data_IF_682805022405
#
_entry.id   IF_682805022405
#
_cell.length_a   1.000
_cell.length_b   1.000
_cell.length_c   1.000
_cell.angle_alpha   90.00
_cell.angle_beta   90.00
_cell.angle_gamma   90.00
#
_symmetry.space_group_name_H-M   'P 1'
#
loop_
_entity.id
_entity.type
_entity.pdbx_description
1 polymer ?
#
# COMPACT_ATOMS: atom_id res chain seq x y z
N UNK A 1 2.69 -11.38 -0.98
CA UNK A 1 3.39 -9.78 -1.23
C UNK A 1 2.18 -8.87 -0.83
N UNK A 2 2.62 -8.13 -0.14
CA UNK A 2 2.06 -6.90 0.98
C UNK A 2 1.59 -5.50 -0.52
N UNK A 3 0.70 -5.21 -0.99
CA UNK A 3 0.28 -4.13 -1.32
C UNK A 3 -0.06 -2.92 -0.93
N UNK A 4 -0.16 -1.99 -0.03
CA UNK A 4 -1.23 -0.63 0.28
C UNK A 4 -1.20 0.45 -0.48
N UNK A 5 -2.67 0.80 -0.77
CA UNK A 5 -3.59 1.34 -1.48
C UNK A 5 -3.51 2.91 -0.14
N UNK A 6 -3.35 3.77 -1.06
CA UNK A 6 -3.92 5.13 -0.27
C UNK A 6 -4.96 5.67 -1.25
N UNK A 7 -5.33 6.32 -0.81
CA UNK A 7 -6.98 7.16 -1.54
C UNK A 7 -6.05 8.23 -2.15
N UNK A 8 -6.61 8.30 -3.77
CA UNK A 8 -5.82 8.92 -4.96
C UNK A 8 -7.11 9.58 -5.68
N UNK A 9 -7.15 10.72 -5.92
CA UNK A 9 -8.62 11.18 -7.07
C UNK A 9 -8.45 10.86 -8.08
N UNK A 10 -7.41 10.23 -8.69
CA UNK A 10 -7.18 9.92 -10.42
C UNK A 10 -7.06 8.35 -9.88
N UNK A 11 -7.62 8.06 -11.30
CA UNK A 11 -8.05 6.17 -11.38
C UNK A 11 -7.01 5.44 -11.00
N UNK A 12 -7.36 3.79 -11.24
CA UNK A 12 -7.07 2.69 -10.30
C UNK A 12 -6.07 2.24 -10.78
N UNK A 13 -4.47 2.43 -10.31
CA UNK A 13 -3.44 2.31 -10.19
C UNK A 13 -3.26 0.61 -9.39
N UNK A 14 -3.65 1.01 -8.38
CA UNK A 14 -4.09 -0.53 -7.33
C UNK A 14 -4.76 -1.61 -8.27
N UNK A 15 -5.77 -1.53 -9.22
CA UNK A 15 -5.81 -2.43 -10.21
C UNK A 15 -5.28 -2.35 -11.16
N UNK A 16 -4.59 -2.11 -11.92
CA UNK A 16 -3.23 -2.08 -12.74
C UNK A 16 -2.46 -3.41 -12.40
N UNK A 17 -2.03 -2.46 -11.17
CA UNK A 17 -1.05 -3.41 -10.61
C UNK A 17 -0.98 -4.77 -10.08
N UNK A 18 -2.61 -5.03 -9.97
CA UNK A 18 -3.08 -6.27 -9.38
C UNK A 18 -3.10 -7.12 -10.99
N UNK A 19 -3.70 -6.31 -11.60
CA UNK A 19 -3.95 -7.15 -12.94
C UNK A 19 -2.21 -7.61 -13.31
N UNK A 20 -1.19 -6.70 -13.10
CA UNK A 20 0.03 -7.02 -13.98
C UNK A 20 0.49 -8.18 -12.83
N UNK A 21 0.34 -8.09 -11.81
CA UNK A 21 0.96 -9.34 -10.79
C UNK A 21 0.53 -10.70 -11.42
N UNK A 22 -0.87 -10.74 -11.22
CA UNK A 22 -1.59 -11.82 -11.11
C UNK A 22 -1.48 -12.55 -12.56
N UNK A 23 -1.72 -11.64 -13.58
CA UNK A 23 -1.31 -12.00 -14.96
C UNK A 23 0.23 -12.72 -15.24
N UNK A 24 1.40 -12.42 -14.53
CA UNK A 24 2.59 -13.04 -14.76
C UNK A 24 2.84 -14.13 -13.49
N UNK A 25 2.00 -14.75 -12.76
CA UNK A 25 1.97 -15.92 -11.64
C UNK A 25 1.39 -17.12 -13.19
N UNK A 26 2.67 -17.83 -12.70
CA UNK A 26 2.09 -19.10 -13.36
C UNK A 26 0.56 -19.90 -12.64
N UNK A 27 0.33 -20.83 -12.95
CA UNK A 27 -0.77 -21.51 -11.95
C UNK A 27 -0.36 -22.02 -10.28
N UNK A 28 0.73 -22.82 -10.56
CA UNK A 28 1.29 -23.05 -9.19
C UNK A 28 1.77 -21.80 -8.51
N UNK A 29 2.36 -20.99 -8.59
CA UNK A 29 2.49 -19.55 -8.22
C UNK A 29 1.26 -19.29 -7.72
N UNK A 30 0.21 -18.88 -8.15
CA UNK A 30 -0.86 -18.48 -7.52
C UNK A 30 -1.96 -19.21 -6.56
N UNK A 31 -1.51 -20.94 -6.34
CA UNK A 31 -1.81 -21.43 -5.82
C UNK A 31 -0.42 -21.54 -4.71
N UNK A 32 0.67 -21.11 -4.62
CA UNK A 32 1.99 -20.98 -3.64
C UNK A 32 1.80 -19.84 -2.60
N UNK A 33 1.09 -18.78 -3.43
CA UNK A 33 1.10 -17.12 -3.23
C UNK A 33 -0.16 -16.66 -2.64
N UNK A 34 0.27 -15.58 -1.61
CA UNK A 34 -1.03 -14.81 -1.48
C UNK A 34 -0.57 -12.98 -1.55
N UNK A 35 -1.27 -12.85 -2.47
CA UNK A 35 -1.53 -11.08 -2.61
C UNK A 35 -2.30 -10.28 -1.68
N UNK A 36 -1.91 -9.61 -0.56
CA UNK A 36 -2.25 -8.47 0.54
C UNK A 36 -2.72 -7.24 0.24
N UNK A 37 -3.85 -7.07 -0.37
CA UNK A 37 -4.03 -5.70 -0.90
C UNK A 37 -4.68 -4.81 1.10
N UNK A 38 -3.49 -3.83 1.84
CA UNK A 38 -4.12 -2.92 2.41
C UNK A 38 -4.56 -1.60 1.93
N UNK A 39 -6.22 -1.44 2.34
CA UNK A 39 -6.61 -0.19 2.23
C UNK A 39 -6.46 0.98 3.50
N UNK A 40 -5.08 1.51 3.02
CA UNK A 40 -4.66 2.08 4.33
C UNK A 40 -5.35 3.51 4.35
N UNK A 41 -6.80 3.53 4.54
CA UNK A 41 -7.53 4.63 5.23
C UNK A 41 -8.54 4.06 6.19
N UNK A 42 -9.20 5.04 6.94
CA UNK A 42 -10.35 4.86 7.84
C UNK A 42 -11.24 5.44 7.53
N UNK A 43 -12.01 6.11 6.63
CA UNK A 43 -13.19 6.10 6.19
C UNK A 43 -14.03 5.26 5.90
N UNK A 44 -14.94 4.52 6.25
CA UNK A 44 -15.72 3.23 6.08
C UNK A 44 -15.86 3.49 4.83
N UNK A 45 -16.39 4.20 4.19
CA UNK A 45 -17.38 4.52 2.85
C UNK A 45 -16.46 4.38 1.92
N UNK A 46 -15.20 5.23 2.06
CA UNK A 46 -14.50 4.47 1.09
C UNK A 46 -13.77 3.06 1.19
N UNK A 47 -13.30 2.74 2.22
CA UNK A 47 -12.88 1.25 2.32
C UNK A 47 -14.00 0.31 1.78
N UNK A 48 -15.32 0.78 2.43
CA UNK A 48 -16.01 -0.45 0.87
C UNK A 48 -16.55 -0.26 -0.13
N UNK A 49 -15.93 1.20 -0.47
CA UNK A 49 -16.16 1.05 -1.83
C UNK A 49 -15.10 0.48 -2.93
N UNK A 50 -13.93 0.56 -2.49
CA UNK A 50 -12.57 -0.24 -2.65
C UNK A 50 -12.62 -1.65 -2.61
N UNK A 51 -13.31 -2.29 -1.65
CA UNK A 51 -13.53 -3.73 -1.21
C UNK A 51 -14.02 -3.93 -2.51
N UNK A 52 -15.41 -3.80 -3.16
CA UNK A 52 -16.31 -4.06 -3.53
C UNK A 52 -16.02 -3.63 -5.07
N UNK A 53 -15.00 -2.30 -5.48
CA UNK A 53 -14.72 -2.48 -6.57
C UNK A 53 -13.23 -3.84 -6.52
N UNK A 54 -12.70 -4.34 -5.75
CA UNK A 54 -11.68 -5.49 -5.87
C UNK A 54 -12.37 -6.61 -5.88
N UNK A 55 -13.71 -6.80 -5.34
CA UNK A 55 -14.25 -8.38 -5.78
C UNK A 55 -14.69 -8.05 -6.68
N UNK A 56 -15.59 -7.18 -7.22
CA UNK A 56 -16.21 -7.32 -8.61
C UNK A 56 -15.21 -7.41 -9.84
N UNK A 57 -13.41 -6.95 -9.84
CA UNK A 57 -13.01 -6.99 -10.48
C UNK A 57 -12.08 -8.25 -10.78
N UNK A 58 -11.88 -8.68 -9.22
CA UNK A 58 -11.19 -10.51 -9.02
C UNK A 58 -11.94 -11.04 -7.89
N UNK A 59 -13.32 -11.85 -8.68
CA UNK A 59 -14.00 -12.58 -8.00
C UNK A 59 -13.62 -13.73 -7.81
N UNK A 60 -12.69 -14.25 -8.53
CA UNK A 60 -12.00 -15.50 -8.91
C UNK A 60 -10.71 -15.40 -7.64
N UNK A 61 -9.76 -14.41 -7.54
CA UNK A 61 -8.78 -15.00 -6.75
C UNK A 61 -9.01 -14.23 -5.32
N UNK A 62 -10.33 -13.67 -4.94
CA UNK A 62 -10.47 -13.50 -3.91
C UNK A 62 -11.33 -14.88 -3.03
N UNK A 63 -11.82 -15.81 -4.33
CA UNK A 63 -12.56 -17.07 -3.60
C UNK A 63 -11.59 -18.06 -3.33
N UNK A 64 -10.35 -18.17 -4.67
CA UNK A 64 -9.11 -19.05 -4.22
C UNK A 64 -8.29 -18.78 -3.22
N UNK A 65 -8.75 -17.16 -2.43
CA UNK A 65 -7.54 -16.88 -1.23
C UNK A 65 -6.47 -16.13 -1.82
N UNK A 66 -5.89 -16.23 -2.91
CA UNK A 66 -5.04 -15.73 -3.67
C UNK A 66 -4.75 -14.02 -3.43
N UNK A 67 -6.02 -13.45 -3.40
CA UNK A 67 -6.00 -12.12 -2.81
C UNK A 67 -7.03 -11.57 -1.70
N UNK A 68 -6.28 -11.46 -1.08
CA UNK A 68 -6.86 -11.01 0.79
C UNK A 68 -6.79 -9.28 0.65
N UNK A 69 -7.86 -8.46 1.15
CA UNK A 69 -7.95 -6.86 0.73
C UNK A 69 -8.78 -6.85 2.62
N UNK A 70 -7.65 -6.09 3.14
CA UNK A 70 -7.70 -5.40 4.56
C UNK A 70 -7.45 -4.29 4.82
N UNK A 71 -7.69 -3.45 5.97
CA UNK A 71 -7.63 -2.31 6.31
C UNK A 71 -7.57 -2.46 7.53
N UNK A 72 -6.79 -1.62 8.38
CA UNK A 72 -6.43 -0.88 9.48
C UNK A 72 -8.03 -0.16 10.59
N UNK A 73 -7.55 -0.74 11.74
CA UNK A 73 -8.91 0.12 12.40
C UNK A 73 -7.93 1.68 12.69
N UNK A 74 -8.79 2.59 13.20
CA UNK A 74 -8.47 3.72 13.46
C UNK A 74 -7.76 3.60 14.57
N UNK A 75 -7.97 3.01 15.17
CA UNK A 75 -7.46 3.02 16.96
C UNK A 75 -5.78 2.41 16.20
N UNK A 76 -5.42 1.73 15.46
CA UNK A 76 -4.04 1.36 15.45
C UNK A 76 -2.86 2.31 15.30
N UNK A 77 -3.54 3.54 14.47
CA UNK A 77 -2.61 4.92 14.32
C UNK A 77 -2.52 5.82 15.37
N UNK A 78 -1.15 6.54 15.89
CA UNK A 78 -1.26 6.98 16.92
C UNK A 78 -1.93 8.94 16.71
N UNK A 79 -1.62 9.35 17.82
CA UNK A 79 -1.79 10.79 17.18
C UNK A 79 -0.99 11.54 16.90
N UNK A 80 -1.03 11.56 15.38
CA UNK A 80 0.20 12.05 14.06
C UNK A 80 0.52 13.61 14.81
N UNK A 81 -0.50 14.22 15.54
CA UNK A 81 -0.45 15.61 16.12
C UNK A 81 0.55 16.15 16.86
N UNK A 82 0.92 14.78 17.78
CA UNK A 82 2.65 15.19 18.55
C UNK A 82 3.82 14.74 17.91
N UNK A 83 3.67 14.54 16.69
CA UNK A 83 4.90 13.91 16.02
C UNK A 83 6.18 15.36 16.14
N UNK A 84 7.13 14.78 16.37
CA UNK A 84 8.28 15.49 16.40
C UNK A 84 8.56 16.35 14.75
N UNK A 85 8.93 17.38 14.49
CA UNK A 85 9.92 17.51 13.66
C UNK A 85 10.93 16.80 13.14
N UNK A 86 11.52 16.27 12.20
CA UNK A 86 12.81 15.65 12.28
C UNK A 86 13.90 16.12 10.95
N UNK A 87 14.93 16.36 10.68
CA UNK A 87 15.50 15.81 9.20
C UNK A 87 15.40 17.41 8.37
N UNK A 88 14.10 18.93 9.57
CA UNK A 88 14.31 19.72 8.73
C UNK A 88 13.12 19.02 8.29
N UNK A 89 12.24 18.53 8.06
CA UNK A 89 10.97 18.11 7.50
C UNK A 89 9.44 18.98 7.89
N UNK A 90 8.98 19.39 7.17
CA UNK A 90 7.20 20.06 7.48
C UNK A 90 6.70 19.01 8.23
N UNK A 91 6.15 19.09 9.16
CA UNK A 91 5.01 18.29 9.80
C UNK A 91 3.94 17.38 9.22
N UNK A 92 3.74 18.23 8.21
CA UNK A 92 2.71 16.77 7.19
C UNK A 92 3.75 15.85 6.80
N UNK A 93 5.00 16.54 6.13
CA UNK A 93 6.08 15.09 5.41
C UNK A 93 6.49 14.46 6.43
N UNK A 94 6.21 14.44 7.80
CA UNK A 94 7.00 13.80 8.86
C UNK A 94 5.44 13.03 9.46
N UNK A 95 4.25 13.36 9.55
CA UNK A 95 3.25 13.09 9.61
C UNK A 95 2.94 11.74 8.24
N UNK A 96 3.22 11.78 6.81
CA UNK A 96 2.96 11.17 5.81
C UNK A 96 3.87 9.91 6.21
N UNK A 97 4.83 10.29 6.45
CA UNK A 97 6.01 9.30 6.42
C UNK A 97 5.75 8.54 7.56
N UNK A 98 5.55 8.76 8.71
CA UNK A 98 5.31 7.96 9.83
C UNK A 98 3.61 7.29 9.79
N UNK A 99 2.44 7.69 9.19
CA UNK A 99 1.98 7.23 8.81
C UNK A 99 2.14 5.63 7.15
N UNK A 100 3.04 5.55 6.64
CA UNK A 100 3.25 4.98 5.65
C UNK A 100 4.14 3.95 6.55
N UNK A 101 4.95 4.02 6.94
CA UNK A 101 5.45 3.21 8.03
C UNK A 101 4.94 2.03 9.14
N UNK A 102 4.02 2.90 9.20
CA UNK A 102 2.57 2.30 10.18
C UNK A 102 2.03 1.43 9.22
N UNK A 103 1.67 2.03 8.32
CA UNK A 103 1.25 0.64 7.17
C UNK A 103 1.64 -0.46 6.64
N UNK A 104 3.22 -0.28 7.09
CA UNK A 104 4.32 -1.41 6.12
C UNK A 104 3.93 -2.22 7.34
N UNK A 105 3.96 -2.08 8.58
CA UNK A 105 3.93 -2.31 9.61
C UNK A 105 3.04 -3.33 9.65
N UNK A 106 1.99 -2.58 9.96
CA UNK A 106 0.20 -3.29 9.83
C UNK A 106 0.08 -4.50 8.69
N UNK A 107 0.89 -4.40 7.06
CA UNK A 107 0.80 -5.25 6.58
C UNK A 107 1.64 -6.16 6.73
N UNK A 108 3.01 -6.02 7.23
CA UNK A 108 4.03 -7.09 7.87
C UNK A 108 3.24 -7.92 8.77
N UNK A 109 2.83 -7.55 9.85
CA UNK A 109 2.27 -7.84 11.08
C UNK A 109 1.57 -8.87 10.90
N UNK A 110 0.42 -8.76 9.91
CA UNK A 110 -0.97 -9.38 8.91
C UNK A 110 -0.36 -10.46 8.02
N UNK A 111 1.05 -10.33 7.19
CA UNK A 111 1.35 -11.43 6.08
C UNK A 111 2.36 -12.27 7.41
N UNK A 112 2.54 -12.21 8.16
CA UNK A 112 3.99 -13.07 9.41
C UNK A 112 3.40 -14.35 9.05
N UNK A 113 2.05 -15.21 9.39
CA UNK A 113 1.84 -16.24 9.37
C UNK A 113 1.43 -16.98 8.12
N UNK A 114 1.41 -15.93 6.96
CA UNK A 114 0.88 -16.30 5.70
C UNK A 114 2.04 -16.88 4.63
N UNK A 115 3.39 -16.55 4.87
CA UNK A 115 4.07 -17.43 3.91
C UNK A 115 5.95 -17.23 4.76
N UNK A 116 6.77 -18.27 4.16
CA UNK A 116 8.09 -17.78 4.49
C UNK A 116 8.62 -16.75 3.66
N UNK A 117 8.04 -16.45 2.55
CA UNK A 117 8.70 -15.11 2.32
C UNK A 117 7.76 -13.53 2.13
N UNK A 118 8.21 -12.55 2.17
CA UNK A 118 7.27 -11.35 2.28
C UNK A 118 7.99 -9.83 1.24
N UNK A 119 7.29 -9.85 0.83
CA UNK A 119 7.44 -8.65 -0.84
C UNK A 119 7.14 -7.99 -0.27
N UNK A 120 7.15 -6.53 0.37
CA UNK A 120 6.22 -5.16 -0.10
C UNK A 120 6.44 -4.53 -1.25
N UNK A 121 5.53 -4.74 -1.43
CA UNK A 121 5.38 -4.20 -3.20
C UNK A 121 5.06 -2.61 -3.23
N UNK A 122 5.40 -1.17 -3.36
CA UNK A 122 4.91 -0.03 -3.52
C UNK A 122 4.74 0.20 -4.60
N UNK A 123 2.86 0.51 -5.04
CA UNK A 123 2.01 0.56 -5.91
C UNK A 123 2.94 2.16 -6.94
N UNK A 124 3.94 2.87 -6.10
CA UNK A 124 4.55 4.35 -7.39
C UNK A 124 5.70 4.37 -5.97
N UNK A 125 6.81 5.14 -6.36
CA UNK A 125 7.47 5.83 -5.75
C UNK A 125 7.27 7.66 -5.83
N UNK A 126 5.73 7.83 -5.25
CA UNK A 126 5.54 9.25 -5.82
C UNK A 126 6.25 10.08 -4.33
N UNK A 127 7.14 10.45 -3.58
CA UNK A 127 7.18 11.72 -2.93
C UNK A 127 6.22 12.44 -2.99
N UNK A 128 5.50 13.05 -2.66
CA UNK A 128 4.42 13.99 -2.22
C UNK A 128 5.25 15.63 -3.13
N UNK A 129 4.27 15.88 -3.59
CA UNK A 129 4.37 17.48 -4.48
C UNK A 129 5.27 18.51 -3.88
N UNK A 130 5.26 18.18 -2.53
CA UNK A 130 5.99 19.14 -1.65
C UNK A 130 7.62 18.73 -1.60
N UNK A 131 7.80 17.80 -1.49
CA UNK A 131 9.57 17.30 -2.04
C UNK A 131 9.87 18.18 -3.12
N UNK A 132 11.26 18.81 -2.77
CA UNK A 132 11.98 19.43 -3.89
C UNK A 132 12.77 18.03 -4.53
N UNK A 133 12.66 17.68 -5.90
CA UNK A 133 13.60 16.95 -6.70
C UNK A 133 14.74 17.06 -6.76
N UNK A 134 15.62 16.25 -6.38
CA UNK A 134 16.77 16.27 -5.90
C UNK A 134 17.78 17.00 -6.69
N UNK A 135 18.59 18.24 -6.84
CA UNK A 135 19.02 18.57 -7.65
C UNK A 135 20.18 18.31 -8.73
N UNK A 136 20.06 17.96 -9.94
CA UNK A 136 20.50 17.22 -11.50
C UNK A 136 22.14 17.86 -10.47
N UNK A 137 23.47 17.03 -10.47
CA UNK A 137 23.97 17.62 -10.60
C UNK A 137 24.29 17.98 -12.01
N UNK A 138 25.40 18.93 -11.80
CA UNK A 138 25.67 19.48 -13.41
C UNK A 138 26.61 18.39 -13.82
N UNK A 139 27.16 17.65 -15.40
CA UNK A 139 28.14 16.78 -15.55
C UNK A 139 29.25 17.36 -15.84
N UNK A 140 30.36 16.86 -14.96
CA UNK A 140 31.84 17.59 -14.77
C UNK A 140 31.98 17.70 -15.75
N UNK A 141 32.50 19.28 -15.62
CA UNK A 141 33.65 19.92 -16.89
C UNK A 141 34.61 18.78 -17.54
#
# INVERSE_FOLDING_TARGET
>A
MGIPSVRREVHSYLTDTLHSLISELSPQEQEDSVIVVLIAETDPQYILAVTENIKALFPTEVRSGLLEVISPSPHFYPDFSRLRESFGDPKERVRWRTKQNLDYCFLMMYAQSKGIYYVQVSPDPTVPSWQPRPASHPPPA
#
